data_IF_433806251206
#
_entry.id   IF_433806251206
#
_cell.length_a   1.000
_cell.length_b   1.000
_cell.length_c   1.000
_cell.angle_alpha   90.00
_cell.angle_beta   90.00
_cell.angle_gamma   90.00
#
_symmetry.space_group_name_H-M   'P 1'
#
loop_
_entity.id
_entity.type
_entity.pdbx_description
1 polymer ?
#
# COMPACT_ATOMS: atom_id res chain seq x y z
N UNK A 1 7.92 -19.17 -8.57
CA UNK A 1 7.30 -18.17 -9.78
C UNK A 1 6.39 -17.15 -9.17
N UNK A 2 5.10 -17.49 -8.47
CA UNK A 2 3.98 -16.77 -8.20
C UNK A 2 4.69 -15.87 -6.94
N UNK A 3 5.25 -16.10 -5.92
CA UNK A 3 5.55 -15.15 -5.34
C UNK A 3 6.82 -14.45 -5.46
N UNK A 4 7.56 -14.57 -6.47
CA UNK A 4 8.73 -13.52 -7.27
C UNK A 4 8.09 -12.64 -7.56
N UNK A 5 6.94 -12.60 -8.29
CA UNK A 5 6.22 -11.32 -8.98
C UNK A 5 5.60 -10.84 -8.01
N UNK A 6 4.60 -11.48 -7.48
CA UNK A 6 4.22 -11.15 -5.81
C UNK A 6 5.53 -9.74 -5.14
N UNK A 7 6.30 -10.55 -5.12
CA UNK A 7 7.46 -9.39 -4.26
C UNK A 7 7.77 -8.28 -5.65
N UNK A 8 7.55 -8.46 -6.42
CA UNK A 8 7.72 -7.71 -7.39
C UNK A 8 7.09 -6.63 -7.91
N UNK A 9 5.31 -7.05 -7.55
CA UNK A 9 4.70 -6.29 -7.68
C UNK A 9 4.27 -5.29 -6.38
N UNK A 10 4.62 -5.91 -5.22
CA UNK A 10 4.87 -5.39 -3.60
C UNK A 10 5.48 -4.41 -3.89
N UNK A 11 6.87 -4.78 -4.36
CA UNK A 11 8.00 -3.66 -4.46
C UNK A 11 7.86 -2.50 -5.36
N UNK A 12 7.38 -2.69 -6.54
CA UNK A 12 6.67 -1.29 -7.20
C UNK A 12 5.21 -0.78 -6.40
N UNK A 13 4.55 -1.12 -6.01
CA UNK A 13 3.39 -0.48 -5.37
C UNK A 13 3.64 0.32 -4.11
N UNK A 14 5.27 -0.09 -3.49
CA UNK A 14 5.62 0.58 -2.59
C UNK A 14 6.79 1.78 -3.03
N UNK A 15 7.27 1.59 -4.60
CA UNK A 15 7.84 2.40 -4.82
C UNK A 15 7.16 3.44 -5.59
N UNK A 16 6.01 3.67 -6.32
CA UNK A 16 4.90 4.34 -6.65
C UNK A 16 4.17 4.97 -5.39
N UNK A 17 3.83 4.82 -4.71
CA UNK A 17 3.25 4.89 -3.61
C UNK A 17 4.22 6.02 -2.73
N UNK A 18 5.26 5.37 -2.56
CA UNK A 18 6.33 6.10 -1.59
C UNK A 18 6.62 7.50 -2.29
N UNK A 19 7.40 7.20 -3.79
CA UNK A 19 7.14 8.79 -4.72
C UNK A 19 5.97 9.39 -4.75
N UNK A 20 4.40 9.11 -4.83
CA UNK A 20 3.29 9.96 -5.12
C UNK A 20 3.30 10.57 -3.87
N UNK A 21 3.23 9.94 -2.77
CA UNK A 21 3.32 10.62 -1.39
C UNK A 21 4.07 11.43 -0.62
N UNK A 22 5.59 11.12 -1.71
CA UNK A 22 6.63 12.14 -1.39
C UNK A 22 6.73 13.73 -2.33
N UNK A 23 6.44 13.54 -3.57
CA UNK A 23 6.09 14.12 -4.17
C UNK A 23 5.44 15.29 -3.86
N UNK A 24 3.61 14.97 -3.54
CA UNK A 24 2.51 15.70 -2.84
C UNK A 24 2.89 16.52 -1.65
N UNK A 25 3.60 15.60 -1.22
CA UNK A 25 4.42 16.54 0.57
C UNK A 25 5.28 17.53 0.09
N UNK A 26 6.15 17.26 -0.74
CA UNK A 26 6.81 18.33 -1.64
C UNK A 26 6.72 19.78 -1.97
N UNK A 27 5.45 19.35 -3.07
CA UNK A 27 4.72 20.39 -3.43
C UNK A 27 3.48 21.15 -2.48
N UNK A 28 3.13 20.63 -1.75
CA UNK A 28 2.63 21.23 -0.53
C UNK A 28 0.85 21.55 -1.25
N UNK A 29 0.59 20.83 -2.31
CA UNK A 29 -1.25 20.85 -3.01
C UNK A 29 -1.52 19.68 -2.15
N UNK A 30 -2.77 20.04 -1.49
CA UNK A 30 -3.84 19.68 -0.93
C UNK A 30 -5.13 19.53 -1.06
N UNK A 31 -5.87 18.08 -1.50
CA UNK A 31 -6.91 18.41 -2.36
C UNK A 31 -8.05 18.61 -1.31
N UNK A 32 -8.71 19.39 -1.85
CA UNK A 32 -9.78 20.50 -1.19
C UNK A 32 -10.97 18.97 -0.90
N UNK A 33 -11.86 18.68 0.40
CA UNK A 33 -12.17 17.58 0.54
C UNK A 33 -13.45 17.66 -0.37
N UNK A 34 -14.00 19.21 0.12
CA UNK A 34 -15.22 19.54 -0.64
C UNK A 34 -15.51 19.37 -2.01
N UNK A 35 -14.40 19.88 -2.68
CA UNK A 35 -14.21 19.87 -4.25
C UNK A 35 -13.98 18.43 -4.81
N UNK A 36 -13.30 17.31 -3.72
CA UNK A 36 -13.28 16.20 -4.56
C UNK A 36 -14.78 15.38 -4.43
N UNK A 37 -15.69 15.52 -3.36
CA UNK A 37 -17.02 15.35 -3.00
C UNK A 37 -17.70 16.12 -4.38
N UNK A 38 -17.63 16.91 -4.55
CA UNK A 38 -18.03 17.92 -5.81
C UNK A 38 -17.92 17.22 -7.22
N UNK A 39 -16.78 16.68 -7.04
CA UNK A 39 -15.99 16.26 -8.73
C UNK A 39 -16.29 14.66 -8.58
N UNK A 40 -16.41 14.21 -7.51
CA UNK A 40 -16.99 13.23 -7.56
C UNK A 40 -18.65 12.56 -7.77
N UNK A 41 -19.08 13.55 -6.97
CA UNK A 41 -21.07 13.77 -7.43
C UNK A 41 -21.25 13.99 -9.00
N UNK A 42 -20.55 14.38 -9.16
CA UNK A 42 -20.88 15.14 -10.76
C UNK A 42 -20.19 13.78 -11.73
N UNK A 43 -18.97 13.23 -11.30
CA UNK A 43 -18.56 11.96 -12.11
C UNK A 43 -19.74 10.46 -11.90
N UNK A 44 -19.97 10.60 -11.17
CA UNK A 44 -21.44 9.44 -10.96
C UNK A 44 -22.72 9.80 -11.29
N UNK A 45 -22.49 10.95 -11.42
CA UNK A 45 -24.07 11.72 -12.08
C UNK A 45 -23.73 11.02 -13.79
N UNK A 46 -22.76 11.18 -14.58
CA UNK A 46 -22.24 11.32 -15.48
C UNK A 46 -22.68 9.60 -16.10
N UNK A 47 -22.29 8.43 -15.02
CA UNK A 47 -22.22 6.96 -15.25
C UNK A 47 -23.10 6.19 -15.61
N UNK A 48 -24.83 7.37 -14.97
CA UNK A 48 -25.90 6.49 -14.39
C UNK A 48 -25.78 5.71 -13.72
N UNK A 49 -24.38 5.47 -12.71
CA UNK A 49 -24.88 4.23 -11.56
C UNK A 49 -25.77 3.98 -10.62
N UNK A 50 -26.27 2.95 -10.01
CA UNK A 50 -26.76 2.39 -8.99
C UNK A 50 -26.35 3.38 -8.10
N UNK A 51 -27.69 3.76 -7.35
CA UNK A 51 -27.33 5.02 -6.33
C UNK A 51 -26.10 3.85 -4.55
N UNK A 52 -26.14 3.23 -4.49
CA UNK A 52 -25.36 2.53 -4.14
C UNK A 52 -24.24 2.72 -4.30
N UNK A 53 -23.96 2.75 -5.70
CA UNK A 53 -22.30 2.29 -6.25
C UNK A 53 -21.99 3.86 -6.64
N UNK A 54 -22.46 4.36 -6.19
CA UNK A 54 -22.14 6.17 -6.38
C UNK A 54 -21.76 6.61 -5.16
N UNK A 55 -22.22 6.07 -4.10
CA UNK A 55 -22.00 6.50 -2.80
C UNK A 55 -20.62 5.80 -2.01
N UNK A 56 -20.57 4.32 -2.79
CA UNK A 56 -19.37 3.87 -2.19
C UNK A 56 -17.88 4.60 -2.96
N UNK A 57 -17.96 4.77 -4.20
CA UNK A 57 -17.02 5.58 -4.95
C UNK A 57 -16.60 6.82 -4.32
N UNK A 58 -17.67 7.93 -3.77
CA UNK A 58 -17.30 8.76 -3.28
C UNK A 58 -16.83 8.75 -2.08
N UNK A 59 -17.32 7.90 -1.45
CA UNK A 59 -16.44 7.74 -0.05
C UNK A 59 -15.28 7.00 -0.40
N UNK A 60 -14.76 6.37 -1.36
CA UNK A 60 -13.30 6.10 -1.30
C UNK A 60 -12.49 6.93 -1.82
N UNK A 61 -12.99 7.60 -2.67
CA UNK A 61 -11.91 9.40 -3.42
C UNK A 61 -12.04 9.93 -2.23
N UNK A 62 -12.96 10.25 -1.25
CA UNK A 62 -12.82 10.82 -0.05
C UNK A 62 -11.87 10.25 0.87
N UNK A 63 -11.86 9.29 0.79
CA UNK A 63 -11.03 8.50 2.07
C UNK A 63 -9.76 8.95 1.38
N UNK A 64 -9.29 8.97 0.43
CA UNK A 64 -8.27 8.46 -0.66
C UNK A 64 -7.36 10.38 -0.04
N UNK A 65 -8.40 11.11 -0.78
CA UNK A 65 -8.60 12.74 -0.41
C UNK A 65 -8.17 13.13 1.26
N UNK A 66 -8.73 12.46 2.19
CA UNK A 66 -8.14 12.50 3.87
C UNK A 66 -7.08 11.80 3.97
N UNK A 67 -6.83 10.43 3.54
CA UNK A 67 -5.55 10.28 3.59
C UNK A 67 -4.92 11.01 3.44
N UNK A 68 -4.18 11.59 1.88
CA UNK A 68 -3.52 12.22 1.43
C UNK A 68 -3.32 14.06 2.51
N UNK A 69 -4.30 14.73 2.93
CA UNK A 69 -4.41 15.51 3.47
C UNK A 69 -4.31 15.57 5.39
N UNK A 70 -4.22 13.71 5.96
CA UNK A 70 -3.84 13.69 6.98
C UNK A 70 -2.18 13.54 6.51
N UNK A 71 -1.73 12.89 5.64
CA UNK A 71 -0.37 12.88 5.84
C UNK A 71 0.72 14.55 5.89
N UNK A 72 -0.22 15.09 4.74
CA UNK A 72 0.56 16.37 4.71
C UNK A 72 0.12 17.12 6.03
N UNK A 73 -0.99 17.42 6.61
CA UNK A 73 -0.76 17.76 8.04
C UNK A 73 0.17 17.32 9.20
N UNK A 74 1.13 16.18 8.95
CA UNK A 74 1.87 15.35 10.09
C UNK A 74 3.04 15.24 8.71
N UNK A 75 3.03 16.03 7.58
CA UNK A 75 4.59 15.72 7.26
C UNK A 75 5.68 15.60 7.87
N UNK A 76 6.21 15.96 8.73
CA UNK A 76 7.73 16.09 9.57
C UNK A 76 7.64 14.69 9.76
N UNK A 77 6.75 13.77 9.96
CA UNK A 77 6.83 12.48 10.34
C UNK A 77 6.70 11.63 9.22
N UNK A 78 5.87 11.58 8.15
CA UNK A 78 5.37 11.03 6.81
C UNK A 78 6.34 11.11 5.79
N UNK A 79 6.66 12.55 5.67
CA UNK A 79 8.04 12.39 4.40
C UNK A 79 9.16 11.39 4.55
N UNK A 80 9.93 11.44 5.88
CA UNK A 80 10.75 10.88 5.80
C UNK A 80 10.02 9.36 5.70
N UNK A 81 9.02 8.66 5.87
CA UNK A 81 8.38 7.55 5.62
C UNK A 81 8.27 6.94 4.47
N UNK A 82 7.91 8.35 3.68
CA UNK A 82 7.74 7.80 2.21
C UNK A 82 8.62 7.61 1.59
N UNK A 83 10.15 8.37 1.64
CA UNK A 83 11.06 8.21 1.36
C UNK A 83 11.68 6.88 1.49
N UNK A 84 11.76 6.26 2.93
CA UNK A 84 11.67 5.16 3.43
C UNK A 84 11.40 3.76 2.73
N UNK A 85 10.05 4.10 2.44
CA UNK A 85 8.91 3.09 1.79
C UNK A 85 9.38 3.24 0.21
N UNK A 86 9.47 4.15 -0.40
CA UNK A 86 10.30 4.17 -1.90
C UNK A 86 11.41 3.58 -2.16
N UNK A 87 12.28 3.72 -1.05
CA UNK A 87 13.51 3.11 -1.06
C UNK A 87 13.36 1.50 -0.91
N UNK A 88 12.80 1.13 0.34
CA UNK A 88 12.91 -0.38 0.31
C UNK A 88 11.92 -0.88 -0.33
N UNK A 89 10.74 -0.44 -1.00
CA UNK A 89 9.89 -0.99 -2.36
C UNK A 89 10.83 -0.97 -3.49
N UNK A 90 11.76 -0.38 -3.44
CA UNK A 90 12.50 0.05 -4.96
C UNK A 90 13.51 -1.29 -4.69
N UNK A 91 14.33 -1.25 -3.54
CA UNK A 91 14.62 -2.76 -2.84
C UNK A 91 14.25 -3.83 -3.30
N UNK A 92 13.19 -4.06 -3.17
CA UNK A 92 12.10 -5.42 -2.81
C UNK A 92 11.67 -5.71 -4.71
N UNK A 93 11.51 -4.49 -5.00
CA UNK A 93 11.34 -4.70 -6.65
C UNK A 93 12.80 -5.69 -7.24
N UNK A 94 13.72 -4.71 -7.12
CA UNK A 94 15.17 -5.17 -7.52
C UNK A 94 15.63 -6.57 -7.12
N UNK A 95 15.55 -6.72 -5.97
CA UNK A 95 15.47 -8.36 -5.54
C UNK A 95 14.38 -9.28 -6.00
N UNK A 96 13.17 -8.77 -6.63
CA UNK A 96 12.16 -9.77 -6.98
C UNK A 96 12.95 -10.31 -8.63
N UNK A 97 13.50 -9.24 -9.32
CA UNK A 97 14.05 -9.08 -10.68
C UNK A 97 15.04 -10.27 -10.19
N UNK A 98 16.20 -10.06 -9.75
CA UNK A 98 17.24 -11.12 -9.35
C UNK A 98 17.25 -12.06 -9.19
N UNK A 99 15.85 -12.13 -8.32
CA UNK A 99 15.52 -13.91 -7.60
C UNK A 99 14.81 -14.46 -8.67
N UNK A 100 14.00 -13.76 -9.76
CA UNK A 100 13.35 -14.18 -11.35
C UNK A 100 14.08 -14.41 -12.05
N UNK A 101 15.39 -14.22 -12.11
CA UNK A 101 16.97 -14.02 -13.09
C UNK A 101 17.37 -15.19 -12.48
N UNK A 102 17.49 -15.77 -11.63
CA UNK A 102 17.84 -17.41 -10.80
C UNK A 102 19.37 -16.84 -10.96
N UNK A 103 19.59 -15.24 -10.00
CA UNK A 103 21.17 -15.14 -10.17
C UNK A 103 21.58 -15.64 -8.59
N UNK A 104 22.81 -16.25 -8.50
CA UNK A 104 23.22 -16.92 -7.76
C UNK A 104 23.22 -15.79 -5.96
N UNK A 105 22.96 -16.07 -5.08
CA UNK A 105 22.42 -15.60 -3.63
C UNK A 105 21.23 -14.55 -3.46
N UNK A 106 20.34 -14.76 -5.21
CA UNK A 106 19.44 -13.60 -4.94
C UNK A 106 18.44 -14.11 -3.86
N UNK A 107 18.56 -15.29 -3.55
CA UNK A 107 17.15 -16.22 -2.18
C UNK A 107 17.19 -15.21 -0.97
N UNK A 108 18.73 -15.46 -0.57
CA UNK A 108 18.90 -15.02 0.81
C UNK A 108 18.94 -13.33 0.75
N UNK A 109 19.05 -12.46 -0.57
CA UNK A 109 19.11 -11.36 -0.72
C UNK A 109 17.62 -10.81 -0.50
N UNK A 110 16.38 -11.59 -1.25
CA UNK A 110 15.56 -11.48 -1.36
C UNK A 110 14.99 -11.40 0.04
N UNK A 111 15.15 -12.76 0.61
CA UNK A 111 14.60 -12.47 1.94
C UNK A 111 15.36 -11.65 3.45
N UNK A 112 16.12 -10.74 2.77
CA UNK A 112 16.30 -10.22 3.69
C UNK A 112 15.58 -8.37 3.35
N UNK A 113 15.56 -8.68 1.78
CA UNK A 113 15.05 -7.36 1.19
C UNK A 113 13.36 -7.29 2.07
N UNK A 114 12.46 -8.81 2.10
CA UNK A 114 11.57 -8.67 3.09
C UNK A 114 11.04 -8.47 4.16
N UNK A 115 11.97 -9.29 4.92
CA UNK A 115 12.61 -9.15 6.53
C UNK A 115 12.53 -7.43 6.60
N UNK A 116 13.34 -6.89 5.85
CA UNK A 116 13.33 -5.24 5.61
C UNK A 116 12.00 -4.57 5.84
N UNK A 117 11.38 -4.73 4.79
CA UNK A 117 9.92 -4.47 4.62
C UNK A 117 8.75 -5.02 5.41
N UNK A 118 9.47 -6.12 6.00
CA UNK A 118 8.03 -6.19 7.04
C UNK A 118 8.35 -5.57 8.35
N UNK A 119 9.63 -5.69 8.75
CA UNK A 119 9.50 -4.29 9.95
C UNK A 119 9.75 -2.86 10.03
N UNK A 120 9.84 -2.32 8.31
CA UNK A 120 9.40 -0.61 7.72
C UNK A 120 7.85 -0.78 7.83
N UNK A 121 7.07 -1.61 7.54
CA UNK A 121 5.65 -1.68 7.52
C UNK A 121 5.34 -1.66 8.93
N UNK A 122 5.96 -2.52 9.91
CA UNK A 122 5.21 -2.38 11.49
C UNK A 122 5.68 -0.87 11.98
N UNK A 123 7.41 -0.70 11.76
CA UNK A 123 7.16 0.71 12.25
C UNK A 123 6.85 1.87 11.77
N UNK A 124 6.51 1.54 10.09
CA UNK A 124 5.33 2.81 9.60
C UNK A 124 4.28 2.70 10.54
N UNK A 125 3.31 1.55 10.80
CA UNK A 125 2.11 1.58 11.33
C UNK A 125 2.27 2.03 13.22
N UNK A 126 3.70 1.60 13.61
CA UNK A 126 3.80 2.06 15.18
C UNK A 126 3.84 3.67 14.94
N UNK A 127 4.73 4.32 14.26
CA UNK A 127 5.25 5.99 14.08
C UNK A 127 3.88 6.58 13.89
N UNK A 128 2.78 6.61 13.02
CA UNK A 128 1.83 7.01 12.18
C UNK A 128 0.05 7.09 12.91
N UNK A 129 -0.06 6.66 14.28
CA UNK A 129 -1.24 6.62 14.80
C UNK A 129 -1.89 8.24 15.08
N UNK A 130 -1.01 9.15 15.23
CA UNK A 130 -1.53 10.88 14.92
C UNK A 130 -2.26 10.60 13.24
N UNK A 131 -1.91 10.43 12.43
CA UNK A 131 -2.00 10.11 11.00
C UNK A 131 -3.42 9.73 10.90
N UNK A 132 -3.65 8.38 11.15
CA UNK A 132 -4.54 7.56 11.51
C UNK A 132 -6.14 8.07 11.97
N UNK A 133 -5.65 8.70 13.43
CA UNK A 133 -6.93 9.24 13.92
C UNK A 133 -6.99 10.80 13.10
N UNK A 134 -6.41 11.55 12.18
CA UNK A 134 -6.63 12.44 11.82
C UNK A 134 -7.55 12.08 10.37
N UNK A 135 -7.05 11.61 9.53
CA UNK A 135 -7.53 10.63 9.14
C UNK A 135 -9.35 10.26 9.05
N UNK A 136 -9.19 9.36 10.24
CA UNK A 136 -10.30 8.71 10.98
C UNK A 136 -11.78 10.39 11.86
N UNK A 137 -10.86 11.19 12.04
CA UNK A 137 -11.74 12.23 12.19
C UNK A 137 -12.01 13.06 11.13
N UNK A 138 -11.34 13.09 10.02
CA UNK A 138 -11.80 13.73 8.55
C UNK A 138 -12.78 13.01 7.74
N UNK A 139 -12.77 11.54 7.90
CA UNK A 139 -13.95 10.93 7.10
C UNK A 139 -14.90 10.96 8.29
N UNK A 140 -14.69 10.97 9.55
CA UNK A 140 -15.98 11.18 10.67
C UNK A 140 -16.70 12.47 9.86
N UNK A 141 -16.20 13.53 9.83
CA UNK A 141 -16.69 14.92 9.67
C UNK A 141 -17.69 14.49 7.62
N UNK A 142 -16.58 13.80 7.24
CA UNK A 142 -17.07 14.33 5.78
C UNK A 142 -18.42 13.02 5.61
N UNK A 143 -18.50 12.64 6.47
CA UNK A 143 -20.28 12.06 5.73
C UNK A 143 -21.33 12.76 6.34
N UNK A 144 -21.00 14.38 6.40
CA UNK A 144 -22.02 15.30 6.44
C UNK A 144 -21.84 15.67 4.83
N UNK A 145 -20.73 15.45 3.80
CA UNK A 145 -20.64 15.86 2.14
C UNK A 145 -21.15 14.68 1.34
N UNK A 146 -21.43 13.39 2.21
CA UNK A 146 -22.20 12.20 1.12
C UNK A 146 -23.98 12.87 0.75
N UNK A 147 -23.85 12.47 -0.53
CA UNK A 147 -25.11 12.70 -1.38
C UNK A 147 -26.43 12.54 -0.76
N UNK A 148 -27.74 12.96 -0.62
CA UNK A 148 -28.68 12.44 -0.19
C UNK A 148 -28.87 10.80 -0.78
N UNK A 149 -29.31 10.04 0.44
CA UNK A 149 -30.27 8.44 -0.05
C UNK A 149 -29.71 7.74 0.49
N UNK A 150 -28.90 8.46 1.35
CA UNK A 150 -28.65 7.30 2.60
C UNK A 150 -29.07 7.48 4.16
N UNK A 151 -29.99 6.17 4.57
CA UNK A 151 -30.53 6.72 6.02
C UNK A 151 -29.44 7.30 6.84
N UNK A 152 -29.53 8.22 7.72
CA UNK A 152 -28.85 8.33 9.09
C UNK A 152 -27.72 7.50 9.86
N UNK A 153 -28.31 6.25 9.62
CA UNK A 153 -28.10 4.97 10.33
C UNK A 153 -26.64 4.03 9.68
N UNK A 154 -27.16 4.08 7.81
CA UNK A 154 -25.68 3.55 7.00
C UNK A 154 -25.30 4.56 7.11
N UNK A 155 -25.56 6.07 6.93
CA UNK A 155 -23.87 6.85 6.98
C UNK A 155 -23.07 6.98 8.56
N UNK A 156 -24.34 6.58 9.75
CA UNK A 156 -23.11 6.17 10.76
C UNK A 156 -22.53 5.31 10.76
N UNK A 157 -22.95 3.78 10.20
CA UNK A 157 -22.30 3.18 10.00
C UNK A 157 -21.18 3.17 8.98
N UNK A 158 -21.04 3.33 8.18
CA UNK A 158 -19.37 3.55 6.86
C UNK A 158 -18.58 4.61 7.62
N UNK A 159 -18.84 5.43 8.57
CA UNK A 159 -17.94 6.18 9.49
C UNK A 159 -18.01 6.09 10.80
N UNK A 160 -18.30 5.02 11.64
CA UNK A 160 -18.69 4.93 12.72
C UNK A 160 -16.37 4.80 13.13
N UNK A 161 -16.02 5.74 13.19
CA UNK A 161 -14.63 5.48 14.33
C UNK A 161 -14.33 4.03 14.60
N UNK A 162 -15.09 2.89 15.20
CA UNK A 162 -14.69 2.15 15.77
C UNK A 162 -14.35 1.35 14.68
N UNK A 163 -15.66 1.04 13.68
CA UNK A 163 -15.03 0.61 12.31
C UNK A 163 -14.24 0.58 11.19
N UNK A 164 -13.90 2.20 11.61
CA UNK A 164 -12.87 2.80 10.39
C UNK A 164 -11.20 2.14 11.29
N UNK A 165 -11.36 2.13 12.67
CA UNK A 165 -9.87 1.55 13.43
C UNK A 165 -9.86 0.21 13.05
N UNK A 166 -11.18 -0.42 13.39
CA UNK A 166 -10.60 -1.80 13.01
C UNK A 166 -10.31 -1.97 11.26
N UNK A 167 -10.83 -1.63 10.54
CA UNK A 167 -10.49 -2.03 9.17
C UNK A 167 -9.07 -1.17 9.31
N UNK A 168 -8.34 -0.48 9.21
CA UNK A 168 -7.25 0.14 9.08
C UNK A 168 -6.15 -1.28 9.85
N UNK A 169 -6.81 -1.56 11.46
CA UNK A 169 -5.71 -2.65 11.63
C UNK A 169 -5.92 -3.96 10.96
N UNK A 170 -7.14 -4.33 10.35
CA UNK A 170 -7.20 -5.63 9.05
C UNK A 170 -6.65 -5.07 8.32
N UNK A 171 -6.18 -4.09 7.46
CA UNK A 171 -5.61 -3.70 6.36
C UNK A 171 -4.35 -4.13 6.68
N UNK A 172 -3.55 -3.37 7.92
CA UNK A 172 -1.94 -3.40 8.17
C UNK A 172 -1.96 -4.83 7.94
N UNK A 173 -2.41 -5.58 9.19
CA UNK A 173 -2.28 -6.99 8.72
C UNK A 173 -2.19 -8.01 7.66
N UNK A 174 -3.75 -7.82 6.72
CA UNK A 174 -3.68 -8.29 5.42
C UNK A 174 -3.20 -7.97 4.72
N UNK A 175 -3.05 -6.60 3.95
CA UNK A 175 -2.34 -6.51 3.31
C UNK A 175 -0.64 -5.76 3.23
N UNK A 176 -0.76 -5.26 4.50
CA UNK A 176 1.00 -4.79 5.07
C UNK A 176 1.77 -6.56 5.04
N UNK A 177 1.36 -6.93 6.39
CA UNK A 177 2.08 -7.80 6.69
C UNK A 177 2.20 -8.92 5.48
N UNK A 178 0.79 -9.57 5.50
CA UNK A 178 0.01 -10.74 5.06
C UNK A 178 0.99 -10.97 3.52
N UNK A 179 0.98 -10.36 2.88
CA UNK A 179 1.72 -10.74 1.50
C UNK A 179 3.26 -11.06 1.62
N UNK A 180 3.75 -10.23 2.52
CA UNK A 180 5.45 -10.23 2.99
C UNK A 180 5.43 -12.03 4.05
N UNK A 181 4.58 -11.62 4.67
CA UNK A 181 4.78 -13.49 5.24
C UNK A 181 4.37 -14.27 4.12
N UNK A 182 3.37 -14.46 3.20
CA UNK A 182 2.88 -15.06 2.17
C UNK A 182 4.38 -15.45 1.73
N UNK A 183 5.28 -14.21 0.92
CA UNK A 183 6.76 -14.60 -0.12
C UNK A 183 7.45 -15.38 0.90
N UNK A 184 7.97 -14.97 2.20
CA UNK A 184 9.18 -15.32 2.86
C UNK A 184 8.36 -16.96 3.24
N UNK A 185 7.44 -17.37 3.47
CA UNK A 185 6.82 -18.52 3.11
C UNK A 185 7.40 -19.73 2.42
N UNK A 186 6.68 -18.80 0.93
CA UNK A 186 7.12 -19.82 -0.63
C UNK A 186 8.79 -19.74 -0.58
N UNK A 187 9.15 -18.62 -0.29
CA UNK A 187 10.74 -18.91 -0.48
C UNK A 187 11.55 -19.65 0.34
N UNK A 188 11.18 -19.83 1.53
CA UNK A 188 11.70 -21.31 2.65
C UNK A 188 11.41 -22.19 2.58
N UNK A 189 10.23 -22.64 1.58
CA UNK A 189 9.79 -24.37 1.71
C UNK A 189 10.92 -24.92 0.36
N UNK A 190 10.81 -26.13 0.38
CA UNK A 190 12.04 -27.06 -0.46
C UNK A 190 11.74 -26.92 -1.85
N UNK A 191 10.44 -26.79 -2.80
CA UNK A 191 10.74 -26.86 -4.20
C UNK A 191 11.36 -25.01 -4.78
N UNK A 192 11.00 -23.83 -3.74
CA UNK A 192 11.87 -23.12 -3.78
C UNK A 192 12.94 -23.14 -4.10
N UNK A 193 14.06 -23.93 -2.81
CA UNK A 193 15.05 -24.30 -2.86
C UNK A 193 15.93 -25.01 -4.01
N UNK A 194 14.89 -25.91 -4.16
CA UNK A 194 15.62 -26.89 -4.76
C UNK A 194 15.88 -25.94 -6.60
N UNK A 195 14.64 -25.27 -6.85
CA UNK A 195 14.61 -24.47 -8.34
C UNK A 195 15.95 -23.15 -7.91
N UNK A 196 16.16 -22.78 -7.21
CA UNK A 196 17.43 -22.12 -6.50
C UNK A 196 18.73 -22.43 -6.57
N UNK A 197 18.55 -23.78 -6.18
CA UNK A 197 19.89 -24.55 -6.35
C UNK A 197 20.28 -25.36 -8.30
N UNK A 198 19.11 -25.10 -8.56
CA UNK A 198 19.15 -25.54 -10.07
C UNK A 198 19.94 -24.55 -10.96
N UNK A 199 19.16 -23.52 -10.97
CA UNK A 199 19.26 -21.96 -11.16
C UNK A 199 21.08 -21.64 -11.17
N UNK A 200 21.58 -22.09 -9.57
CA UNK A 200 22.50 -21.43 -9.64
C UNK A 200 23.39 -22.26 -9.93
N UNK A 201 23.23 -23.61 -10.25
CA UNK A 201 24.24 -24.62 -10.75
C UNK A 201 24.06 -24.35 -12.31
N UNK A 202 23.03 -23.79 -13.27
CA UNK A 202 22.87 -23.53 -14.46
C UNK A 202 24.11 -22.46 -15.10
N UNK A 203 24.04 -21.40 -14.05
CA UNK A 203 25.21 -20.23 -14.04
C UNK A 203 26.36 -20.53 -13.90
N UNK A 204 26.92 -21.71 -13.19
CA UNK A 204 28.46 -22.03 -13.09
C UNK A 204 28.85 -22.39 -14.42
N UNK A 205 27.61 -23.40 -15.15
CA UNK A 205 28.35 -24.02 -16.17
C UNK A 205 28.42 -23.32 -17.59
N UNK A 206 27.57 -22.30 -17.33
CA UNK A 206 27.66 -21.20 -18.78
C UNK A 206 28.79 -20.11 -18.42
N UNK A 207 29.36 -20.27 -17.09
CA UNK A 207 30.75 -19.71 -17.01
C UNK A 207 31.71 -20.15 -17.29
N UNK A 208 31.98 -21.65 -17.60
CA UNK A 208 33.20 -22.57 -17.39
C UNK A 208 33.04 -23.07 -18.89
N UNK A 209 32.54 -22.74 -20.04
CA UNK A 209 32.80 -22.64 -21.60
C UNK A 209 33.48 -21.80 -22.02
N UNK A 210 34.82 -21.61 -22.51
CA UNK A 210 35.23 -20.66 -22.94
C UNK A 210 35.33 -20.31 -24.70
#
# INVERSE_FOLDING_TARGET
MAALVLAVVLGLQGLVNGCGSTLILREGTMPNLATVAAQAEEAAQAEEAEPIQIQIQILFRLGDAAHLRSLAEHARVTFPLGVGRMLLGGLLCVAGFLALSGRRGSRTFLLQAVAANAVFVALDYALTPAVRASWIGMMAQASSLLPGGLTEQERASMTDPRLLWMAQRFRFVVFGLGPLALIALAITRAPARLWFQAMAAATRDDTEEP
#
